data_IF_628470603540
#
_entry.id   IF_628470603540
#
_cell.length_a   1.000
_cell.length_b   1.000
_cell.length_c   1.000
_cell.angle_alpha   90.00
_cell.angle_beta   90.00
_cell.angle_gamma   90.00
#
_symmetry.space_group_name_H-M   'P 1'
#
loop_
_entity.id
_entity.type
_entity.pdbx_description
1 polymer ?
#
# COMPACT_ATOMS: atom_id res chain seq x y z
N UNK A 1 29.74 1.02 4.16
CA UNK A 1 31.09 -0.27 4.13
C UNK A 1 30.40 -1.21 2.27
N UNK A 2 31.77 -0.79 1.89
CA UNK A 2 31.80 -1.47 0.15
C UNK A 2 32.61 -3.14 0.30
N UNK A 3 31.66 -3.86 0.28
CA UNK A 3 32.07 -4.91 0.17
C UNK A 3 32.37 -5.65 -1.23
N UNK A 4 34.00 -5.83 -1.66
CA UNK A 4 34.22 -6.66 -3.14
C UNK A 4 33.83 -7.98 -3.12
N UNK A 5 33.91 -8.21 -4.66
CA UNK A 5 33.68 -9.68 -4.91
C UNK A 5 34.33 -10.73 -4.12
N UNK A 6 33.49 -11.51 -4.12
CA UNK A 6 33.98 -13.20 -3.57
C UNK A 6 32.65 -14.26 -2.46
N UNK A 7 33.11 -14.85 -2.18
CA UNK A 7 32.30 -15.68 -1.41
C UNK A 7 32.20 -15.32 0.56
N UNK A 8 31.74 -14.60 1.43
CA UNK A 8 31.71 -14.64 2.80
C UNK A 8 31.16 -15.41 3.19
N UNK A 9 31.90 -16.35 4.28
CA UNK A 9 30.76 -17.16 5.17
C UNK A 9 30.76 -16.59 6.76
N UNK A 10 29.77 -16.10 7.00
CA UNK A 10 29.71 -15.54 7.89
C UNK A 10 28.79 -16.25 9.09
N UNK A 11 29.16 -16.62 10.24
CA UNK A 11 27.74 -16.55 11.44
C UNK A 11 27.19 -15.71 11.70
N UNK A 12 27.52 -14.40 11.94
CA UNK A 12 26.46 -13.34 12.01
C UNK A 12 26.92 -11.60 12.04
N UNK A 13 26.44 -11.21 11.30
CA UNK A 13 26.23 -9.53 11.15
C UNK A 13 25.89 -8.77 11.66
N UNK A 14 25.99 -8.37 12.93
CA UNK A 14 25.36 -7.26 14.01
C UNK A 14 25.64 -5.89 13.36
N UNK A 15 24.06 -5.10 13.50
CA UNK A 15 24.16 -3.95 13.04
C UNK A 15 23.80 -3.07 14.41
N UNK A 16 24.80 -2.21 14.56
CA UNK A 16 24.79 -1.19 15.94
C UNK A 16 25.16 0.01 15.21
N UNK A 17 25.02 0.48 14.20
CA UNK A 17 24.91 1.74 13.74
C UNK A 17 23.43 2.79 13.46
N UNK A 18 23.09 3.49 14.10
CA UNK A 18 22.26 3.72 13.82
C UNK A 18 21.91 4.47 11.82
N UNK A 19 22.96 4.47 11.28
CA UNK A 19 23.22 4.67 9.50
C UNK A 19 24.02 3.49 9.59
N UNK A 20 23.34 3.24 8.43
CA UNK A 20 24.60 2.15 7.20
C UNK A 20 23.98 1.94 6.18
N UNK A 21 25.02 1.95 4.88
CA UNK A 21 25.02 1.14 3.84
C UNK A 21 25.70 0.05 3.80
N UNK A 22 25.15 -0.94 3.25
CA UNK A 22 26.10 -2.28 2.57
C UNK A 22 26.08 -2.26 1.44
N UNK A 23 27.01 -2.16 0.36
CA UNK A 23 27.42 -2.43 -0.94
C UNK A 23 28.01 -2.97 -1.36
N UNK A 24 27.41 -4.33 -2.24
CA UNK A 24 28.62 -5.40 -2.70
C UNK A 24 28.90 -4.99 -4.28
N UNK A 25 29.77 -5.69 -4.94
CA UNK A 25 29.73 -5.46 -6.23
C UNK A 25 28.78 -5.91 -7.47
N UNK A 26 27.97 -6.41 -6.76
CA UNK A 26 26.49 -6.91 -7.82
C UNK A 26 26.09 -8.60 -7.57
N UNK A 27 24.77 -8.30 -7.93
CA UNK A 27 24.44 -9.88 -7.77
C UNK A 27 25.12 -10.79 -8.14
N UNK A 28 25.80 -12.12 -7.66
CA UNK A 28 26.75 -12.98 -7.96
C UNK A 28 28.09 -12.50 -7.84
N UNK A 29 28.60 -11.42 -7.45
CA UNK A 29 30.10 -11.27 -8.16
C UNK A 29 30.15 -11.14 -6.08
N UNK A 30 29.29 -10.31 -4.88
CA UNK A 30 29.45 -10.36 -3.74
C UNK A 30 28.34 -11.54 -3.00
N UNK A 31 28.56 -12.58 -2.38
CA UNK A 31 27.89 -13.66 -1.62
C UNK A 31 28.44 -13.46 -0.23
N UNK A 32 27.20 -13.63 0.43
CA UNK A 32 27.16 -13.21 1.93
C UNK A 32 26.22 -15.26 2.25
N UNK A 33 27.41 -15.75 2.61
CA UNK A 33 26.83 -16.98 3.22
C UNK A 33 26.42 -17.09 4.69
N UNK A 34 25.25 -18.02 5.47
CA UNK A 34 25.33 -18.30 6.61
C UNK A 34 26.07 -19.88 6.83
N UNK A 35 26.80 -19.75 7.43
CA UNK A 35 27.72 -21.05 7.79
C UNK A 35 27.24 -21.80 9.27
N UNK A 36 27.51 -21.38 10.58
CA UNK A 36 27.20 -22.14 11.21
C UNK A 36 25.91 -21.40 12.14
N UNK A 37 25.27 -20.53 11.90
CA UNK A 37 23.79 -19.84 12.31
C UNK A 37 22.39 -19.85 11.05
N UNK A 38 21.74 -19.76 11.52
CA UNK A 38 20.84 -19.58 10.72
C UNK A 38 20.88 -18.57 10.46
N UNK A 39 21.04 -17.45 11.17
CA UNK A 39 20.67 -15.63 10.46
C UNK A 39 22.10 -15.06 10.73
N UNK A 40 22.07 -14.67 9.18
CA UNK A 40 23.42 -13.71 8.96
C UNK A 40 23.28 -12.43 9.41
N UNK A 41 22.27 -11.95 9.36
CA UNK A 41 21.93 -10.56 9.74
C UNK A 41 20.96 -10.07 10.31
N UNK A 42 21.52 -9.15 11.43
CA UNK A 42 20.58 -9.03 12.47
C UNK A 42 20.80 -7.54 13.24
N UNK A 43 19.75 -6.58 13.69
CA UNK A 43 19.95 -5.09 14.16
C UNK A 43 19.93 -5.17 15.63
N UNK A 44 20.83 -4.74 16.05
CA UNK A 44 20.88 -4.58 17.81
C UNK A 44 19.87 -4.09 18.08
N UNK A 45 19.50 -4.17 19.42
CA UNK A 45 18.26 -3.90 20.27
C UNK A 45 18.43 -2.78 21.04
N UNK A 46 19.43 -1.73 21.14
CA UNK A 46 19.61 -0.73 20.71
C UNK A 46 19.84 0.55 20.13
N UNK A 47 19.59 -0.36 18.88
CA UNK A 47 19.52 0.25 17.43
C UNK A 47 18.33 0.61 16.77
N UNK A 48 17.38 0.72 17.42
CA UNK A 48 16.20 0.96 17.27
C UNK A 48 15.49 1.81 15.94
N UNK A 49 16.58 2.79 16.03
CA UNK A 49 15.90 4.08 15.00
C UNK A 49 16.89 3.76 13.94
N UNK A 50 17.37 2.69 13.65
CA UNK A 50 18.41 2.74 12.65
C UNK A 50 18.12 2.85 10.95
N UNK A 51 18.50 3.31 9.76
CA UNK A 51 18.72 4.04 8.65
C UNK A 51 19.86 2.75 8.26
N UNK A 52 19.28 1.73 7.16
CA UNK A 52 19.80 0.72 7.01
C UNK A 52 19.46 0.06 4.70
N UNK A 53 20.78 -0.12 4.40
CA UNK A 53 20.73 -0.19 3.51
C UNK A 53 21.69 -0.93 2.78
N UNK A 54 20.79 -1.85 1.88
CA UNK A 54 21.66 -3.15 1.76
C UNK A 54 21.81 -3.15 -0.06
N UNK A 55 22.72 -3.15 -1.00
CA UNK A 55 22.89 -2.59 -2.18
C UNK A 55 23.40 -4.23 -2.92
N UNK A 56 23.05 -4.48 -4.02
CA UNK A 56 23.82 -5.54 -4.71
C UNK A 56 24.83 -6.57 -4.46
N UNK A 57 23.80 -7.31 -3.41
CA UNK A 57 24.56 -8.70 -2.50
C UNK A 57 23.44 -9.69 -2.97
N UNK A 58 24.38 -10.65 -3.24
CA UNK A 58 23.95 -12.02 -2.89
C UNK A 58 23.63 -12.60 -1.84
N UNK A 59 22.40 -13.16 -1.26
CA UNK A 59 22.54 -13.89 0.04
C UNK A 59 22.32 -15.67 0.38
N UNK A 60 22.90 -16.20 0.26
CA UNK A 60 22.74 -17.65 0.06
C UNK A 60 22.52 -18.21 1.19
N UNK A 61 21.46 -19.24 1.64
CA UNK A 61 21.36 -20.07 2.43
C UNK A 61 22.02 -21.67 2.75
N UNK A 62 23.03 -21.41 3.09
CA UNK A 62 23.68 -23.06 3.57
C UNK A 62 22.78 -23.86 4.32
N UNK A 63 22.38 -23.09 5.78
CA UNK A 63 22.43 -23.76 7.09
C UNK A 63 20.70 -23.31 6.23
N UNK A 64 19.84 -24.11 6.63
CA UNK A 64 18.59 -24.03 6.63
C UNK A 64 17.66 -24.34 7.59
N UNK A 65 18.19 -24.40 8.95
CA UNK A 65 17.66 -24.67 9.84
C UNK A 65 17.34 -26.22 10.76
N UNK A 66 17.05 -26.40 11.84
CA UNK A 66 17.05 -27.73 12.52
C UNK A 66 16.20 -27.56 13.15
N UNK A 67 15.57 -26.72 13.91
CA UNK A 67 14.20 -26.72 14.48
C UNK A 67 13.28 -25.52 13.67
N UNK A 68 12.12 -26.00 13.50
CA UNK A 68 10.83 -24.56 13.55
C UNK A 68 11.30 -23.52 14.59
N UNK A 69 10.97 -22.24 14.11
CA UNK A 69 11.15 -20.92 15.43
C UNK A 69 13.04 -20.82 15.02
N UNK A 70 13.64 -21.61 14.59
CA UNK A 70 15.03 -20.94 14.33
C UNK A 70 15.10 -19.60 13.24
N UNK A 71 15.75 -18.42 14.23
CA UNK A 71 16.09 -17.32 13.44
C UNK A 71 16.20 -17.03 11.33
N UNK A 72 15.12 -16.57 11.02
CA UNK A 72 15.30 -16.10 9.34
C UNK A 72 17.18 -16.16 9.15
N UNK A 73 17.22 -16.19 8.02
CA UNK A 73 18.57 -15.72 7.07
C UNK A 73 18.80 -13.91 7.68
N UNK A 74 17.98 -13.57 7.64
CA UNK A 74 17.95 -12.09 7.90
C UNK A 74 16.55 -11.84 8.84
N UNK A 75 17.20 -11.09 9.62
CA UNK A 75 16.02 -10.28 11.07
C UNK A 75 15.87 -9.16 10.95
N UNK A 76 14.95 -8.62 10.33
CA UNK A 76 14.38 -7.15 10.64
C UNK A 76 14.16 -6.85 11.63
N UNK A 77 14.19 -6.60 12.92
CA UNK A 77 13.34 -6.25 13.64
C UNK A 77 13.45 -4.49 14.44
N UNK A 78 14.30 -3.81 13.57
CA UNK A 78 14.08 -2.36 14.06
C UNK A 78 14.64 -1.62 12.70
N UNK A 79 14.41 -0.22 13.07
CA UNK A 79 14.05 0.94 11.62
C UNK A 79 14.16 0.70 10.88
N UNK A 80 14.40 1.68 9.66
CA UNK A 80 13.66 2.07 8.64
C UNK A 80 15.16 1.06 7.30
N UNK A 81 14.37 0.14 6.41
CA UNK A 81 15.35 -0.74 6.26
C UNK A 81 14.94 -0.74 4.32
N UNK A 82 16.04 -0.06 3.57
CA UNK A 82 16.08 -0.83 2.38
C UNK A 82 16.96 -1.69 1.63
N UNK A 83 16.07 -2.55 1.06
CA UNK A 83 16.79 -3.97 0.63
C UNK A 83 16.97 -3.63 -1.31
N UNK A 84 18.03 -3.41 -2.01
CA UNK A 84 17.93 -3.08 -3.19
C UNK A 84 19.24 -4.16 -4.17
N UNK A 85 18.48 -3.74 -5.28
CA UNK A 85 19.25 -4.93 -6.27
C UNK A 85 19.78 -6.20 -5.54
N UNK A 86 19.63 -7.25 -4.66
CA UNK A 86 19.60 -8.09 -3.94
C UNK A 86 19.17 -9.22 -4.28
N UNK A 87 19.87 -10.51 -4.23
CA UNK A 87 19.23 -11.72 -4.49
C UNK A 87 19.31 -12.55 -3.13
N UNK A 88 18.34 -13.58 -3.00
CA UNK A 88 18.06 -14.54 -1.98
C UNK A 88 17.96 -15.85 -3.07
N UNK A 89 18.61 -16.64 -2.34
CA UNK A 89 18.66 -18.41 -2.53
C UNK A 89 19.23 -19.46 -2.07
N UNK A 90 18.63 -21.01 -1.79
CA UNK A 90 19.40 -22.00 -0.86
C UNK A 90 20.75 -22.25 -1.91
N UNK A 91 21.57 -22.57 -1.40
CA UNK A 91 22.57 -23.35 -2.12
C UNK A 91 22.34 -24.86 -2.20
N UNK A 92 20.99 -25.32 -1.74
CA UNK A 92 20.68 -26.65 -1.99
C UNK A 92 18.91 -26.37 -1.81
N UNK A 93 17.67 -26.80 -2.75
CA UNK A 93 17.04 -26.60 -2.63
C UNK A 93 16.04 -27.95 -2.49
N UNK A 94 17.23 -29.39 -2.40
CA UNK A 94 16.87 -30.56 -2.44
C UNK A 94 15.85 -31.25 -1.04
N UNK A 95 16.87 -30.24 -0.18
CA UNK A 95 15.89 -30.43 1.60
C UNK A 95 15.26 -29.22 1.75
N UNK A 96 13.51 -29.31 2.04
CA UNK A 96 13.24 -28.38 2.76
C UNK A 96 13.49 -27.46 3.74
N UNK A 97 14.01 -25.98 3.78
CA UNK A 97 14.31 -25.28 4.73
C UNK A 97 13.57 -24.73 5.90
N UNK A 98 13.88 -25.29 6.97
CA UNK A 98 12.83 -24.47 8.30
C UNK A 98 13.40 -23.35 8.74
N UNK A 99 14.27 -22.22 7.93
CA UNK A 99 13.51 -20.40 8.38
C UNK A 99 13.55 -20.03 6.59
N UNK A 100 13.02 -18.90 7.48
CA UNK A 100 12.89 -18.01 6.32
C UNK A 100 13.89 -17.21 5.67
N UNK A 101 14.04 -16.81 4.34
CA UNK A 101 15.04 -15.63 4.21
C UNK A 101 14.96 -14.45 5.29
N UNK A 102 13.76 -14.14 5.04
CA UNK A 102 13.25 -12.90 5.88
C UNK A 102 12.60 -12.72 6.46
N UNK A 103 12.64 -12.72 7.72
CA UNK A 103 11.93 -12.01 8.82
C UNK A 103 11.46 -10.50 9.39
N UNK A 104 10.34 -10.13 9.03
CA UNK A 104 10.37 -8.67 9.59
C UNK A 104 9.12 -8.13 10.33
N UNK A 105 9.18 -7.61 11.26
CA UNK A 105 9.05 -7.14 12.08
C UNK A 105 8.70 -5.58 12.19
N UNK A 106 9.10 -4.62 11.26
CA UNK A 106 9.16 -3.20 11.16
C UNK A 106 8.35 -2.91 9.71
N UNK A 107 7.49 -1.54 9.73
CA UNK A 107 6.52 -1.33 8.99
C UNK A 107 7.10 0.03 7.83
N UNK A 108 8.54 -0.20 8.17
CA UNK A 108 9.34 1.07 7.10
C UNK A 108 9.99 -0.14 5.91
N UNK A 109 10.33 -1.48 6.03
CA UNK A 109 10.97 -2.48 5.42
C UNK A 109 10.75 -2.38 3.80
N UNK A 110 11.45 -1.81 2.70
CA UNK A 110 11.02 -1.91 1.20
C UNK A 110 12.55 -2.76 0.57
N UNK A 111 11.65 -3.85 -0.17
CA UNK A 111 12.39 -4.23 -1.19
C UNK A 111 12.20 -3.83 -2.72
N UNK A 112 13.14 -3.19 -3.55
CA UNK A 112 13.16 -2.93 -4.13
C UNK A 112 14.20 -3.68 -5.61
N UNK A 113 13.59 -4.35 -6.86
CA UNK A 113 14.38 -5.15 -7.33
C UNK A 113 14.98 -5.99 -6.78
N UNK A 114 14.79 -6.58 -6.18
CA UNK A 114 15.44 -8.35 -4.94
C UNK A 114 14.28 -9.47 -5.58
N UNK A 115 15.44 -10.09 -6.07
CA UNK A 115 15.24 -11.16 -6.56
C UNK A 115 14.87 -12.90 -5.25
N UNK A 116 14.19 -13.54 -5.48
CA UNK A 116 13.73 -14.92 -4.48
C UNK A 116 13.73 -15.84 -5.61
N UNK A 117 14.64 -16.98 -5.69
CA UNK A 117 15.30 -18.31 -6.65
C UNK A 117 14.93 -19.25 -5.84
N UNK A 118 15.13 -20.31 -6.79
CA UNK A 118 15.36 -21.76 -6.58
C UNK A 118 15.23 -22.40 -5.22
N UNK A 119 14.09 -22.30 -4.29
CA UNK A 119 13.87 -22.23 -2.87
C UNK A 119 13.01 -23.86 -2.69
N UNK A 120 13.37 -23.95 -1.42
CA UNK A 120 12.15 -25.34 -1.05
C UNK A 120 12.33 -25.02 0.60
N UNK A 121 10.95 -24.54 0.87
CA UNK A 121 10.76 -24.36 2.40
C UNK A 121 9.60 -25.35 2.55
N UNK A 122 9.90 -25.62 4.01
CA UNK A 122 8.87 -26.44 4.49
C UNK A 122 6.99 -26.44 4.96
N UNK A 123 6.56 -27.01 3.73
CA UNK A 123 5.17 -26.62 3.94
C UNK A 123 4.70 -27.36 5.78
N UNK A 124 5.03 -28.74 5.89
CA UNK A 124 4.56 -28.83 6.72
C UNK A 124 4.44 -27.92 8.19
N UNK A 125 5.25 -26.77 8.65
CA UNK A 125 5.48 -25.92 9.49
C UNK A 125 5.47 -24.33 8.51
N UNK A 126 4.49 -24.54 7.56
CA UNK A 126 3.97 -22.99 6.66
C UNK A 126 5.49 -22.33 6.84
N UNK A 127 6.31 -22.37 6.57
CA UNK A 127 7.76 -21.56 6.25
C UNK A 127 7.44 -20.93 5.32
N UNK A 128 7.58 -19.77 4.99
CA UNK A 128 7.55 -18.68 3.80
C UNK A 128 9.13 -18.52 3.44
N UNK A 129 9.23 -17.93 2.34
CA UNK A 129 10.21 -17.24 1.41
C UNK A 129 10.31 -15.95 2.68
N UNK A 130 9.45 -14.96 3.02
CA UNK A 130 9.34 -13.95 3.61
C UNK A 130 8.40 -14.40 4.90
N UNK A 131 8.56 -13.90 5.82
CA UNK A 131 7.32 -13.58 6.76
C UNK A 131 7.76 -12.43 7.59
N UNK A 132 6.22 -11.98 7.60
CA UNK A 132 5.97 -10.68 8.10
C UNK A 132 5.54 -10.75 9.38
N UNK A 133 5.97 -10.41 10.76
CA UNK A 133 5.18 -10.68 11.57
C UNK A 133 4.02 -9.44 12.12
N UNK A 134 3.06 -9.43 13.21
CA UNK A 134 2.45 -8.71 13.44
C UNK A 134 2.77 -7.49 13.76
N UNK A 135 2.70 -6.47 13.66
CA UNK A 135 3.72 -5.10 13.97
C UNK A 135 4.68 -4.61 12.59
N UNK A 136 4.68 -5.53 11.83
CA UNK A 136 5.63 -5.54 10.63
C UNK A 136 4.68 -5.26 9.37
N UNK A 137 5.44 -4.44 8.25
CA UNK A 137 4.61 -3.92 6.64
C UNK A 137 5.83 -4.09 5.87
N UNK A 138 5.99 -4.50 4.97
CA UNK A 138 6.49 -4.59 3.53
C UNK A 138 6.07 -4.42 2.19
N UNK A 139 6.64 -3.16 1.71
CA UNK A 139 7.16 -2.72 0.53
C UNK A 139 7.38 -3.36 -0.70
N UNK A 140 7.18 -4.09 -1.97
CA UNK A 140 8.25 -4.76 -2.67
C UNK A 140 7.97 -3.84 -3.86
N UNK A 141 8.56 -3.47 -4.45
CA UNK A 141 9.03 -3.15 -6.23
C UNK A 141 9.76 -3.49 -6.95
N UNK A 142 9.17 -4.28 -7.78
CA UNK A 142 10.09 -4.66 -9.32
C UNK A 142 10.77 -5.64 -8.61
N UNK A 143 10.45 -6.78 -7.58
CA UNK A 143 10.47 -7.86 -6.89
C UNK A 143 10.15 -9.44 -7.63
N UNK A 144 11.10 -10.20 -8.20
CA UNK A 144 11.04 -11.59 -8.57
C UNK A 144 11.07 -12.53 -7.42
N UNK A 145 10.00 -13.32 -7.77
CA UNK A 145 10.10 -14.79 -6.93
C UNK A 145 9.86 -16.44 -8.12
N UNK A 146 10.77 -16.70 -8.49
CA UNK A 146 10.82 -17.77 -9.54
C UNK A 146 11.25 -19.30 -8.91
N UNK A 147 10.55 -19.75 -8.92
CA UNK A 147 10.65 -21.52 -8.79
C UNK A 147 11.01 -21.43 -7.02
N UNK A 148 9.92 -21.25 -6.42
CA UNK A 148 10.18 -21.46 -4.96
C UNK A 148 8.34 -22.43 -4.54
N UNK A 149 9.04 -23.40 -4.03
CA UNK A 149 8.38 -24.66 -3.61
C UNK A 149 7.96 -24.98 -2.64
N UNK A 150 6.91 -26.10 -2.50
CA UNK A 150 6.54 -26.32 -1.53
C UNK A 150 5.56 -25.33 -0.22
N UNK A 151 6.12 -24.59 -0.03
CA UNK A 151 5.12 -23.58 0.88
C UNK A 151 5.22 -22.21 0.51
N UNK A 152 3.96 -21.23 0.99
CA UNK A 152 3.88 -19.98 0.53
C UNK A 152 4.86 -19.06 0.56
N UNK A 153 4.67 -18.00 -1.06
CA UNK A 153 6.40 -17.61 -1.15
C UNK A 153 5.93 -16.20 0.43
N UNK A 154 5.44 -15.57 0.39
CA UNK A 154 4.98 -14.96 1.84
C UNK A 154 3.65 -15.24 2.80
N UNK A 155 4.03 -14.67 3.51
CA UNK A 155 3.23 -14.68 4.62
C UNK A 155 3.06 -14.01 5.21
N UNK A 156 2.19 -12.84 5.65
CA UNK A 156 2.25 -11.68 6.20
C UNK A 156 1.14 -11.68 6.78
N UNK A 157 0.97 -11.16 8.36
CA UNK A 157 0.63 -10.97 9.45
C UNK A 157 0.07 -9.51 9.34
N UNK A 158 -0.81 -9.11 9.25
CA UNK A 158 -1.58 -7.43 8.84
C UNK A 158 -2.15 -7.14 10.76
N UNK A 159 -2.39 -7.70 11.69
CA UNK A 159 -3.02 -8.11 12.64
C UNK A 159 -2.52 -5.90 13.31
N UNK A 160 -2.11 -5.67 13.09
CA UNK A 160 -1.51 -4.50 13.82
C UNK A 160 -1.79 -3.25 12.82
N UNK A 161 -2.51 -1.92 13.79
CA UNK A 161 -2.74 -0.85 12.70
C UNK A 161 -1.58 -0.10 12.00
N UNK A 162 -1.86 0.34 10.89
CA UNK A 162 -1.21 0.33 9.84
C UNK A 162 0.09 -0.54 9.44
N UNK A 163 0.01 -1.38 9.85
CA UNK A 163 0.94 -2.84 8.82
C UNK A 163 0.18 -2.79 7.75
N UNK A 164 0.96 -2.90 6.64
CA UNK A 164 0.70 -2.42 5.11
C UNK A 164 1.21 -3.30 4.53
N UNK A 165 0.67 -3.89 3.06
CA UNK A 165 1.42 -4.59 2.40
C UNK A 165 1.28 -3.59 1.06
N UNK A 166 2.25 -3.75 0.02
CA UNK A 166 2.55 -2.69 -0.95
C UNK A 166 3.21 -3.58 -2.15
N UNK A 167 2.83 -4.10 -2.88
CA UNK A 167 3.34 -4.73 -4.22
C UNK A 167 3.20 -4.10 -5.57
N UNK A 168 4.37 -3.48 -6.09
CA UNK A 168 4.50 -3.04 -7.40
C UNK A 168 5.47 -3.69 -8.42
N UNK A 169 4.78 -4.34 -9.36
CA UNK A 169 5.24 -4.84 -10.68
C UNK A 169 6.03 -5.71 -9.88
N UNK A 170 5.77 -6.50 -8.99
CA UNK A 170 6.23 -7.62 -8.54
C UNK A 170 5.76 -9.20 -9.43
N UNK A 171 6.69 -10.24 -9.70
CA UNK A 171 5.88 -11.49 -10.36
C UNK A 171 6.99 -12.39 -9.30
N UNK A 172 5.65 -13.66 -9.77
CA UNK A 172 5.13 -14.74 -9.26
C UNK A 172 5.62 -15.93 -10.30
N UNK A 173 6.15 -16.15 -10.33
CA UNK A 173 6.76 -17.49 -11.41
C UNK A 173 7.20 -18.57 -11.13
N UNK A 174 6.65 -19.78 -11.52
CA UNK A 174 6.82 -21.18 -11.33
C UNK A 174 6.86 -21.32 -9.85
N UNK A 175 6.24 -20.83 -8.80
CA UNK A 175 5.81 -20.70 -7.60
C UNK A 175 5.08 -22.59 -7.53
N UNK A 176 5.03 -23.10 -6.36
CA UNK A 176 4.32 -24.58 -6.07
C UNK A 176 3.92 -24.18 -4.68
N UNK A 177 2.93 -24.55 -4.17
CA UNK A 177 2.12 -23.98 -2.79
C UNK A 177 1.05 -25.17 -2.88
N UNK A 178 1.72 -25.90 -2.14
CA UNK A 178 1.06 -26.95 -1.49
C UNK A 178 0.11 -27.38 -0.41
N UNK A 179 -0.05 -26.02 0.11
CA UNK A 179 -1.33 -25.87 1.48
C UNK A 179 -1.81 -24.61 1.52
N UNK A 180 -1.18 -23.42 0.94
CA UNK A 180 -1.57 -22.12 1.12
C UNK A 180 -1.81 -21.02 -0.20
N UNK A 181 -1.88 -20.36 -0.40
CA UNK A 181 -1.45 -19.14 -1.92
C UNK A 181 -0.30 -18.95 -1.60
N UNK A 182 0.24 -18.42 -2.86
CA UNK A 182 1.59 -17.75 -2.95
C UNK A 182 2.24 -16.32 -1.98
N UNK A 183 0.99 -16.16 -2.00
CA UNK A 183 1.03 -15.05 -0.93
C UNK A 183 -0.17 -15.40 0.16
N UNK A 184 0.02 -15.32 1.36
CA UNK A 184 -0.85 -15.34 2.64
C UNK A 184 -0.93 -13.83 3.32
N UNK A 185 -2.10 -13.53 3.69
CA UNK A 185 -2.44 -12.49 4.08
C UNK A 185 -3.39 -12.67 5.28
N UNK A 186 -2.90 -12.60 6.47
CA UNK A 186 -4.03 -12.95 7.64
C UNK A 186 -3.98 -11.38 8.70
N UNK A 187 -5.38 -11.28 8.80
CA UNK A 187 -5.25 -10.00 9.97
C UNK A 187 -6.51 -10.63 11.17
N UNK A 188 -5.73 -10.36 12.33
CA UNK A 188 -6.89 -10.92 13.41
C UNK A 188 -7.24 -9.81 14.33
N UNK A 189 -7.08 -8.36 13.53
CA UNK A 189 -7.77 -7.22 14.31
C UNK A 189 -9.20 -7.29 14.93
N UNK A 190 -9.49 -7.69 15.91
CA UNK A 190 -10.54 -7.47 16.27
C UNK A 190 -11.78 -5.87 16.22
N UNK A 191 -12.61 -6.04 14.78
CA UNK A 191 -13.46 -4.42 14.37
C UNK A 191 -14.11 -3.85 15.65
N UNK A 192 -13.33 -3.19 16.44
CA UNK A 192 -14.30 -2.52 17.77
C UNK A 192 -15.14 -1.81 17.22
N UNK A 193 -16.60 -2.26 17.76
CA UNK A 193 -17.79 -2.04 17.10
C UNK A 193 -18.47 -0.39 17.90
N UNK A 194 -17.61 0.45 18.67
CA UNK A 194 -17.66 1.09 18.66
C UNK A 194 -16.94 2.47 18.10
N UNK A 195 -16.08 2.07 16.93
CA UNK A 195 -15.78 2.51 16.33
C UNK A 195 -16.50 2.69 15.04
N UNK A 196 -16.32 3.99 14.28
CA UNK A 196 -17.89 4.39 13.10
C UNK A 196 -16.90 3.42 12.22
N UNK A 197 -17.49 3.20 11.18
CA UNK A 197 -16.99 2.79 9.68
C UNK A 197 -15.56 3.54 8.82
N UNK A 198 -15.80 4.81 9.31
CA UNK A 198 -15.07 5.85 8.98
C UNK A 198 -13.54 5.71 9.60
N UNK A 199 -13.91 5.45 10.92
CA UNK A 199 -12.48 5.37 11.56
C UNK A 199 -11.88 4.22 11.33
N UNK A 200 -12.52 2.93 11.38
CA UNK A 200 -12.30 1.89 11.08
C UNK A 200 -11.34 1.77 9.87
N UNK A 201 -12.00 1.97 8.32
CA UNK A 201 -11.08 2.59 7.08
C UNK A 201 -9.72 2.97 7.23
N UNK A 202 -9.44 4.00 8.53
CA UNK A 202 -8.76 4.87 8.38
C UNK A 202 -7.29 3.89 9.30
N UNK A 203 -7.66 3.34 10.23
CA UNK A 203 -7.00 2.64 10.91
C UNK A 203 -6.47 0.81 10.19
N UNK A 204 -7.48 0.54 9.53
CA UNK A 204 -7.37 -0.40 9.05
C UNK A 204 -5.84 -0.81 8.45
N UNK A 205 -5.34 -1.98 8.16
CA UNK A 205 -4.22 -2.07 7.44
C UNK A 205 -4.92 -2.31 5.84
N UNK A 206 -4.09 -2.26 4.88
CA UNK A 206 -4.38 -2.52 3.73
C UNK A 206 -3.38 -3.25 2.73
N UNK A 207 -3.79 -4.40 1.58
CA UNK A 207 -3.37 -5.12 0.92
C UNK A 207 -3.38 -4.11 -0.61
N UNK A 208 -1.81 -3.75 -0.92
CA UNK A 208 -2.17 -3.23 -2.25
C UNK A 208 -1.48 -3.82 -3.55
N UNK A 209 -1.79 -4.59 -4.69
CA UNK A 209 -1.14 -4.93 -6.48
C UNK A 209 -1.54 -4.33 -7.03
N UNK A 210 -0.30 -3.81 -7.33
CA UNK A 210 -0.34 -2.72 -8.63
C UNK A 210 0.79 -3.74 -9.83
N UNK A 211 0.17 -4.43 -10.91
CA UNK A 211 0.50 -4.68 -12.45
C UNK A 211 1.80 -6.25 -12.06
N UNK A 212 1.28 -6.78 -10.57
CA UNK A 212 2.06 -7.71 -10.71
C UNK A 212 1.23 -8.80 -11.53
N UNK A 213 2.54 -10.14 -11.32
CA UNK A 213 2.11 -10.67 -12.69
C UNK A 213 2.03 -12.08 -11.23
N UNK A 214 1.40 -13.24 -11.66
CA UNK A 214 1.57 -14.53 -11.10
C UNK A 214 1.29 -15.47 -12.07
N UNK A 215 2.33 -16.17 -12.37
CA UNK A 215 2.10 -16.69 -13.80
C UNK A 215 2.95 -18.31 -13.94
N UNK A 216 2.31 -19.21 -14.47
CA UNK A 216 2.75 -20.90 -14.58
C UNK A 216 3.00 -21.37 -13.15
N UNK A 217 2.20 -21.04 -11.97
CA UNK A 217 2.01 -21.14 -10.54
C UNK A 217 1.23 -22.30 -10.54
N UNK A 218 1.86 -23.49 -9.83
CA UNK A 218 1.00 -24.67 -9.51
C UNK A 218 0.10 -24.73 -8.30
N UNK A 219 -1.01 -25.24 -8.57
CA UNK A 219 -1.57 -25.45 -7.26
C UNK A 219 -2.59 -23.60 -6.85
N UNK A 220 -2.28 -23.45 -5.72
CA UNK A 220 -2.94 -22.19 -4.99
C UNK A 220 -1.57 -20.93 -5.40
N UNK A 221 -1.75 -20.82 -6.71
CA UNK A 221 -0.72 -19.93 -6.97
C UNK A 221 -0.67 -18.42 -6.99
N UNK A 222 -1.98 -17.79 -6.39
CA UNK A 222 -2.29 -16.53 -5.92
C UNK A 222 -2.30 -16.20 -4.46
N UNK A 223 -3.31 -15.34 -4.43
CA UNK A 223 -3.28 -14.62 -2.89
C UNK A 223 -4.17 -15.27 -2.14
N UNK A 224 -3.97 -15.50 -0.57
CA UNK A 224 -5.41 -15.77 0.81
C UNK A 224 -5.05 -15.03 1.48
N UNK A 225 -6.71 -14.47 1.83
CA UNK A 225 -6.58 -13.77 2.76
C UNK A 225 -7.88 -14.28 3.68
N UNK A 226 -7.00 -14.32 5.27
CA UNK A 226 -7.02 -14.95 5.85
C UNK A 226 -7.99 -14.21 7.82
N UNK A 227 -8.64 -14.73 8.18
CA UNK A 227 -9.14 -14.32 9.41
C UNK A 227 -10.51 -12.79 9.25
N UNK A 228 -9.81 -11.50 9.48
CA UNK A 228 -10.69 -10.43 9.95
C UNK A 228 -10.78 -10.05 8.71
N UNK A 229 -11.54 -8.92 7.92
CA UNK A 229 -11.74 -8.01 6.12
C UNK A 229 -10.36 -7.18 6.91
N UNK A 230 -9.85 -7.29 5.41
CA UNK A 230 -9.04 -5.84 5.48
C UNK A 230 -9.33 -4.90 4.05
N UNK A 231 -8.91 -3.67 4.00
CA UNK A 231 -8.77 -3.57 2.40
C UNK A 231 -8.09 -3.86 1.63
N UNK A 232 -8.01 -4.26 0.58
CA UNK A 232 -7.42 -4.45 -0.46
C UNK A 232 -7.75 -3.76 -1.95
N UNK A 233 -6.55 -3.80 -2.93
CA UNK A 233 -6.63 -3.55 -4.02
C UNK A 233 -5.62 -3.91 -4.65
N UNK A 234 -6.67 -4.82 -6.19
CA UNK A 234 -5.55 -5.24 -7.36
C UNK A 234 -5.51 -4.38 -8.65
N UNK A 235 -4.56 -4.15 -9.07
CA UNK A 235 -4.62 -2.98 -10.37
C UNK A 235 -3.38 -3.92 -11.36
N UNK A 236 -4.21 -3.97 -12.34
CA UNK A 236 -3.43 -4.40 -13.63
C UNK A 236 -3.14 -5.81 -13.21
N UNK A 237 -3.22 -6.74 -12.45
CA UNK A 237 -2.68 -7.60 -12.24
C UNK A 237 -3.18 -9.10 -12.56
N UNK A 238 -2.23 -9.76 -13.26
CA UNK A 238 -2.10 -10.93 -13.78
C UNK A 238 -1.98 -12.14 -13.05
N UNK A 239 -3.34 -13.22 -13.36
CA UNK A 239 -3.14 -14.32 -12.90
C UNK A 239 -3.48 -15.37 -13.70
N UNK A 240 -3.13 -16.72 -13.09
CA UNK A 240 -3.18 -17.54 -14.59
C UNK A 240 -5.10 -18.02 -14.01
N UNK A 241 -5.16 -17.85 -12.98
CA UNK A 241 -6.92 -17.54 -12.47
C UNK A 241 -7.15 -17.44 -11.50
N UNK A 242 -8.42 -16.56 -11.76
CA UNK A 242 -8.56 -15.32 -10.68
C UNK A 242 -9.45 -16.15 -9.66
N UNK A 243 -9.32 -17.68 -9.63
CA UNK A 243 -9.85 -18.83 -8.67
C UNK A 243 -9.07 -18.96 -7.69
N UNK A 244 -7.55 -18.19 -8.11
CA UNK A 244 -6.41 -18.06 -6.98
C UNK A 244 -6.27 -17.23 -6.26
N UNK A 245 -7.33 -16.48 -5.86
CA UNK A 245 -7.66 -15.34 -4.97
C UNK A 245 -8.54 -15.94 -3.88
N UNK A 246 -8.39 -16.34 -2.86
CA UNK A 246 -9.63 -17.06 -1.62
C UNK A 246 -9.79 -15.86 -0.61
N UNK A 247 -10.88 -16.39 0.40
CA UNK A 247 -10.83 -15.31 0.96
C UNK A 247 -11.68 -16.49 2.37
N UNK A 248 -11.35 -16.26 3.68
CA UNK A 248 -11.82 -17.42 4.72
C UNK A 248 -13.19 -16.83 5.19
N UNK A 249 -14.17 -17.47 5.31
CA UNK A 249 -15.26 -17.21 5.50
C UNK A 249 -16.13 -15.97 6.43
N UNK A 250 -14.79 -15.45 7.55
CA UNK A 250 -15.46 -14.37 8.21
C UNK A 250 -15.68 -12.83 6.95
N UNK A 251 -15.11 -13.02 5.49
CA UNK A 251 -15.60 -12.11 4.33
C UNK A 251 -16.76 -12.31 4.03
N UNK A 252 -17.66 -13.56 3.97
CA UNK A 252 -19.06 -13.88 3.65
C UNK A 252 -20.16 -13.00 4.75
N UNK A 253 -19.90 -11.76 4.47
CA UNK A 253 -21.07 -10.88 4.77
C UNK A 253 -20.84 -9.66 3.93
N UNK A 254 -22.10 -8.66 4.69
CA UNK A 254 -22.38 -7.51 3.94
C UNK A 254 -20.93 -6.18 3.88
N UNK A 255 -20.18 -6.05 4.93
CA UNK A 255 -18.48 -5.53 4.43
C UNK A 255 -17.82 -6.04 3.73
N UNK A 256 -17.49 -7.35 4.01
CA UNK A 256 -16.64 -8.08 3.07
C UNK A 256 -16.90 -7.89 1.88
N UNK A 257 -18.53 -7.94 1.18
CA UNK A 257 -19.13 -8.00 -0.34
C UNK A 257 -18.68 -6.68 -0.60
N UNK A 258 -19.11 -5.50 0.19
CA UNK A 258 -18.18 -4.12 -0.45
C UNK A 258 -17.20 -4.28 -0.42
N UNK A 259 -16.21 -4.85 0.33
CA UNK A 259 -14.83 -4.69 0.24
C UNK A 259 -14.30 -5.31 -1.42
N UNK A 260 -14.77 -6.27 -1.08
CA UNK A 260 -14.85 -7.30 -2.84
C UNK A 260 -15.03 -6.19 -3.70
N UNK A 261 -16.23 -5.40 -4.07
CA UNK A 261 -16.74 -4.91 -4.64
C UNK A 261 -16.02 -3.45 -5.46
N UNK A 262 -15.08 -2.83 -4.82
CA UNK A 262 -13.68 -2.09 -5.25
C UNK A 262 -12.66 -2.56 -5.43
N UNK A 263 -12.38 -3.69 -4.59
CA UNK A 263 -11.02 -4.09 -5.29
C UNK A 263 -10.38 -4.61 -6.06
N UNK A 264 -11.21 -4.54 -7.23
CA UNK A 264 -10.54 -5.03 -8.68
C UNK A 264 -10.74 -4.00 -9.48
N UNK A 265 -9.62 -3.39 -10.04
CA UNK A 265 -9.23 -2.45 -11.00
C UNK A 265 -8.69 -3.37 -12.40
N UNK A 266 -9.31 -3.70 -12.80
CA UNK A 266 -8.34 -4.13 -14.55
C UNK A 266 -8.12 -5.48 -14.15
N UNK A 267 -8.52 -6.49 -13.21
CA UNK A 267 -7.95 -7.72 -12.78
C UNK A 267 -8.94 -8.72 -13.25
N UNK A 268 -10.31 -8.64 -13.21
CA UNK A 268 -11.36 -9.17 -13.51
C UNK A 268 -12.05 -8.81 -14.70
N UNK A 269 -11.54 -8.81 -15.98
CA UNK A 269 -12.57 -8.23 -16.92
C UNK A 269 -11.58 -7.36 -17.90
N UNK A 270 -12.14 -6.93 -19.26
CA UNK A 270 -11.74 -5.89 -20.27
C UNK A 270 -12.72 -4.88 -20.57
N UNK A 271 -13.06 -4.40 -19.02
CA UNK A 271 -14.09 -3.24 -19.69
C UNK A 271 -13.37 -1.88 -19.80
N UNK A 272 -13.92 -1.94 -21.29
CA UNK A 272 -12.92 -0.72 -21.95
C UNK A 272 -13.18 0.41 -21.19
N UNK A 273 -12.22 1.63 -21.63
CA UNK A 273 -12.33 3.12 -21.06
C UNK A 273 -13.76 3.81 -21.85
N UNK A 274 -14.85 4.42 -20.47
CA UNK A 274 -15.99 4.63 -21.13
C UNK A 274 -16.24 6.21 -20.38
N UNK A 275 -17.11 6.94 -20.97
CA UNK A 275 -17.48 8.00 -20.46
C UNK A 275 -18.59 8.22 -20.42
N UNK A 276 -19.45 8.75 -19.08
CA UNK A 276 -20.36 8.69 -19.00
C UNK A 276 -21.19 10.45 -18.07
N UNK A 277 -22.32 10.71 -19.08
CA UNK A 277 -22.76 12.06 -18.30
C UNK A 277 -23.44 12.21 -16.87
N UNK A 278 -23.32 12.82 -16.36
CA UNK A 278 -23.91 12.87 -14.86
C UNK A 278 -24.77 14.46 -14.80
N UNK A 279 -26.06 14.72 -14.70
CA UNK A 279 -26.74 16.05 -14.80
C UNK A 279 -27.63 15.97 -13.91
N UNK A 280 -28.04 16.74 -13.24
CA UNK A 280 -29.77 16.94 -12.23
C UNK A 280 -30.93 17.34 -13.49
N UNK A 281 -30.28 17.13 -14.56
CA UNK A 281 -31.40 17.17 -15.95
C UNK A 281 -31.39 16.47 -17.16
N UNK A 282 -31.75 16.21 -17.51
CA UNK A 282 -31.73 15.25 -18.85
C UNK A 282 -31.04 13.89 -19.15
N UNK A 283 -30.37 13.47 -17.91
CA UNK A 283 -28.98 12.52 -18.01
C UNK A 283 -29.80 11.14 -17.44
N UNK A 284 -28.88 10.07 -17.59
CA UNK A 284 -29.56 8.77 -17.23
C UNK A 284 -29.19 8.88 -15.60
N UNK A 285 -27.65 9.14 -15.43
CA UNK A 285 -27.61 9.42 -14.04
C UNK A 285 -27.56 10.98 -13.07
N UNK A 286 -28.15 11.00 -12.19
CA UNK A 286 -28.12 12.05 -11.61
C UNK A 286 -27.61 12.10 -9.95
N UNK A 287 -26.71 10.97 -10.08
CA UNK A 287 -25.47 10.90 -8.45
C UNK A 287 -24.20 10.67 -9.16
N UNK A 288 -23.17 11.02 -8.59
CA UNK A 288 -21.97 10.28 -9.09
C UNK A 288 -21.81 8.75 -8.29
N UNK A 289 -21.84 8.63 -6.88
CA UNK A 289 -21.97 7.43 -6.20
C UNK A 289 -22.59 6.13 -7.17
N UNK A 290 -23.94 6.45 -7.44
CA UNK A 290 -24.65 5.69 -8.58
C UNK A 290 -24.21 5.30 -9.82
N UNK A 291 -23.40 6.56 -10.56
CA UNK A 291 -22.66 5.79 -11.81
C UNK A 291 -21.42 5.46 -11.30
N UNK A 292 -20.46 5.70 -10.19
CA UNK A 292 -19.31 4.75 -10.08
C UNK A 292 -19.98 3.23 -9.65
N UNK A 293 -21.04 3.06 -8.51
CA UNK A 293 -21.15 1.85 -8.41
C UNK A 293 -21.79 1.07 -9.42
N UNK A 294 -21.94 1.46 -10.33
CA UNK A 294 -22.56 0.63 -11.74
C UNK A 294 -20.79 0.01 -12.53
N UNK A 295 -19.85 0.65 -12.37
CA UNK A 295 -18.93 0.27 -13.16
C UNK A 295 -17.42 -0.06 -12.11
N UNK A 296 -16.81 -0.76 -12.95
CA UNK A 296 -15.57 -1.99 -12.98
C UNK A 296 -14.60 -1.46 -13.61
N UNK A 297 -14.63 -0.31 -14.30
CA UNK A 297 -13.05 0.16 -14.74
C UNK A 297 -12.34 0.30 -14.09
N UNK A 298 -10.33 0.13 -14.63
CA UNK A 298 -9.90 0.50 -13.77
C UNK A 298 -8.11 -0.47 -14.01
N UNK A 299 -7.22 0.25 -13.34
CA UNK A 299 -6.08 0.09 -14.09
C UNK A 299 -5.87 0.85 -15.48
N UNK A 300 -5.36 0.06 -16.51
CA UNK A 300 -5.52 1.20 -17.72
C UNK A 300 -6.64 1.01 -18.39
N UNK A 301 -7.92 1.55 -18.16
CA UNK A 301 -9.06 1.50 -18.50
C UNK A 301 -9.91 2.31 -17.58
N UNK A 302 -9.99 3.57 -18.36
CA UNK A 302 -10.81 4.60 -17.44
C UNK A 302 -12.39 4.93 -17.41
N UNK A 303 -12.77 5.05 -16.09
CA UNK A 303 -14.60 5.29 -16.63
C UNK A 303 -14.28 7.18 -15.95
N UNK A 304 -14.71 8.01 -17.16
CA UNK A 304 -15.18 9.29 -16.86
C UNK A 304 -16.59 9.80 -16.56
N UNK A 305 -16.58 10.49 -16.03
CA UNK A 305 -17.42 10.87 -15.17
C UNK A 305 -17.59 12.62 -15.46
N UNK A 306 -18.72 12.61 -16.38
CA UNK A 306 -18.71 14.50 -17.23
C UNK A 306 -19.76 14.90 -16.55
N UNK A 307 -19.43 15.98 -15.33
CA UNK A 307 -20.30 16.20 -14.42
C UNK A 307 -20.48 17.86 -14.80
N UNK A 308 -22.31 17.66 -14.53
CA UNK A 308 -22.59 18.88 -15.15
C UNK A 308 -22.69 20.29 -13.96
N UNK A 309 -22.84 21.02 -14.59
CA UNK A 309 -22.82 22.52 -13.43
C UNK A 309 -23.99 22.25 -12.47
N UNK A 310 -23.30 22.63 -11.07
CA UNK A 310 -24.42 22.26 -10.05
C UNK A 310 -23.54 22.12 -8.27
N UNK A 311 -24.16 22.01 -7.68
CA UNK A 311 -23.23 21.85 -6.74
C UNK A 311 -23.71 20.33 -6.17
N UNK A 312 -22.48 19.68 -6.29
CA UNK A 312 -22.32 17.92 -6.44
C UNK A 312 -22.04 17.54 -4.22
N UNK A 313 -23.21 17.40 -3.79
CA UNK A 313 -22.82 16.99 -2.21
C UNK A 313 -23.02 15.48 -2.59
N UNK A 314 -21.60 14.75 -2.23
CA UNK A 314 -21.75 13.48 -1.88
C UNK A 314 -20.55 12.80 -0.72
N UNK A 315 -21.02 11.59 0.00
CA UNK A 315 -20.04 10.94 0.85
C UNK A 315 -19.82 9.88 0.56
N UNK A 316 -18.30 9.29 1.18
CA UNK A 316 -18.29 7.83 1.11
C UNK A 316 -17.77 6.94 -0.47
N UNK A 317 -17.62 8.18 -1.36
CA UNK A 317 -16.82 7.38 -2.71
C UNK A 317 -15.92 6.52 -2.81
N UNK A 318 -16.41 5.27 -2.30
CA UNK A 318 -15.14 4.09 -2.41
C UNK A 318 -14.77 4.11 -4.31
N UNK A 319 -13.44 4.64 -4.50
CA UNK A 319 -12.97 4.79 -5.47
C UNK A 319 -12.11 3.20 -5.64
N UNK A 320 -11.37 2.69 -4.05
CA UNK A 320 -11.27 1.57 -4.47
C UNK A 320 -9.57 1.67 -5.53
N UNK A 321 -9.05 0.16 -6.01
CA UNK A 321 -8.44 -0.09 -7.18
C UNK A 321 -8.59 0.45 -8.44
N UNK A 322 -9.95 1.36 -8.49
CA UNK A 322 -10.45 1.61 -9.74
C UNK A 322 -9.97 2.98 -10.60
N UNK A 323 -10.40 2.88 -11.64
CA UNK A 323 -9.60 4.39 -12.26
C UNK A 323 -10.88 4.99 -12.73
N UNK A 324 -10.89 5.87 -12.16
CA UNK A 324 -11.94 7.02 -12.32
C UNK A 324 -11.43 8.71 -12.56
N UNK A 325 -12.09 9.25 -13.75
CA UNK A 325 -11.68 10.75 -14.12
C UNK A 325 -12.71 11.33 -13.85
N UNK A 326 -13.03 12.12 -12.91
CA UNK A 326 -14.36 13.44 -12.44
C UNK A 326 -13.93 14.59 -12.91
N UNK A 327 -14.71 14.96 -14.65
CA UNK A 327 -14.34 16.29 -15.10
C UNK A 327 -15.75 17.13 -15.20
N UNK A 328 -15.41 17.84 -14.47
CA UNK A 328 -16.37 18.92 -13.82
C UNK A 328 -16.76 20.24 -15.75
N UNK A 329 -17.94 20.93 -15.23
CA UNK A 329 -18.24 21.88 -16.43
C UNK A 329 -17.13 22.88 -16.39
N UNK A 330 -16.58 23.00 -15.58
CA UNK A 330 -16.03 24.42 -15.10
C UNK A 330 -15.82 24.72 -13.48
N UNK A 331 -14.11 25.39 -13.39
CA UNK A 331 -14.11 25.48 -11.78
C UNK A 331 -15.07 26.67 -11.33
N UNK A 332 -15.73 27.75 -11.81
CA UNK A 332 -16.96 28.23 -11.37
C UNK A 332 -18.52 27.63 -11.73
N UNK A 333 -18.02 26.62 -12.15
CA UNK A 333 -20.02 25.78 -12.89
C UNK A 333 -19.85 24.64 -12.14
N UNK A 334 -19.00 23.82 -11.54
CA UNK A 334 -19.17 22.08 -10.90
C UNK A 334 -18.25 22.40 -9.71
N UNK A 335 -18.98 22.15 -8.67
CA UNK A 335 -18.82 21.98 -7.25
C UNK A 335 -18.93 20.67 -6.75
N UNK A 336 -17.64 20.32 -6.07
CA UNK A 336 -17.81 18.99 -5.58
C UNK A 336 -17.90 18.85 -4.61
N UNK A 337 -18.32 18.30 -3.43
CA UNK A 337 -18.18 18.49 -1.85
C UNK A 337 -18.32 17.36 -0.88
N UNK A 338 -17.97 17.25 0.12
CA UNK A 338 -18.46 15.99 1.10
C UNK A 338 -19.69 16.84 1.46
N UNK A 339 -20.84 15.66 1.48
CA UNK A 339 -22.12 15.86 2.25
C UNK A 339 -22.30 16.53 3.53
N UNK A 340 -22.95 17.99 4.02
CA UNK A 340 -22.56 18.54 4.99
C UNK A 340 -23.18 17.93 5.82
N UNK A 341 -24.36 16.95 6.06
CA UNK A 341 -25.13 15.94 7.12
C UNK A 341 -23.79 15.20 7.80
N UNK A 342 -23.30 14.46 7.29
CA UNK A 342 -22.45 13.01 7.51
C UNK A 342 -21.06 13.55 7.84
N UNK A 343 -20.40 14.90 7.09
CA UNK A 343 -18.72 15.56 6.79
C UNK A 343 -17.81 14.38 6.73
N UNK A 344 -18.19 13.50 6.34
CA UNK A 344 -16.87 12.72 5.72
C UNK A 344 -15.87 12.75 4.99
N UNK A 345 -15.49 11.60 4.18
CA UNK A 345 -14.56 12.18 3.21
C UNK A 345 -15.77 11.92 1.54
N UNK A 346 -14.89 12.88 0.75
CA UNK A 346 -15.67 13.00 -0.24
C UNK A 346 -15.06 11.85 -1.30
N UNK A 347 -14.34 11.32 -1.18
CA UNK A 347 -13.55 9.68 -2.23
C UNK A 347 -12.83 9.31 -1.08
N UNK A 348 -12.31 8.21 -1.53
CA UNK A 348 -11.29 7.10 -0.53
C UNK A 348 -11.08 6.01 -1.59
N UNK A 349 -9.80 6.14 -2.22
CA UNK A 349 -9.28 5.56 -2.99
C UNK A 349 -7.82 4.68 -2.24
N UNK A 350 -8.07 3.84 -2.70
CA UNK A 350 -6.85 2.36 -2.28
C UNK A 350 -6.45 1.55 -3.30
N UNK A 351 -5.06 1.74 -3.67
CA UNK A 351 -4.18 1.40 -4.98
C UNK A 351 -4.77 2.02 -6.35
N UNK A 352 -6.55 2.53 -6.64
CA UNK A 352 -6.76 2.96 -7.74
C UNK A 352 -6.36 4.37 -7.97
N UNK A 353 -6.44 4.87 -9.38
CA UNK A 353 -6.76 6.28 -9.22
C UNK A 353 -7.79 7.03 -9.50
N UNK A 354 -7.77 8.12 -8.88
CA UNK A 354 -8.67 9.50 -8.81
C UNK A 354 -8.05 10.75 -9.62
N UNK A 355 -8.54 10.69 -10.59
CA UNK A 355 -8.44 12.33 -11.14
C UNK A 355 -9.55 13.10 -11.06
N UNK A 356 -9.69 14.55 -10.68
CA UNK A 356 -10.55 15.49 -10.73
C UNK A 356 -10.02 16.61 -11.78
N UNK A 357 -10.85 17.08 -12.46
CA UNK A 357 -10.32 17.98 -13.35
C UNK A 357 -11.60 19.42 -13.80
N UNK A 358 -11.57 20.38 -13.90
CA UNK A 358 -12.49 21.70 -14.12
C UNK A 358 -12.96 21.53 -13.21
N UNK A 359 -12.97 21.43 -12.13
CA UNK A 359 -13.88 21.53 -10.88
C UNK A 359 -13.72 22.43 -9.78
N UNK A 360 -14.40 23.17 -9.05
CA UNK A 360 -14.31 23.10 -7.59
C UNK A 360 -14.35 22.42 -6.29
N UNK A 361 -13.22 21.96 -5.77
CA UNK A 361 -13.43 20.90 -4.43
C UNK A 361 -13.83 22.31 -3.26
N UNK A 362 -14.94 21.76 -2.70
CA UNK A 362 -15.05 22.47 -1.32
C UNK A 362 -15.25 21.75 -0.56
N UNK A 363 -14.36 21.76 1.02
CA UNK A 363 -14.49 21.08 2.05
C UNK A 363 -15.05 21.39 3.18
N UNK A 364 -16.12 20.66 3.90
CA UNK A 364 -17.20 21.25 5.14
C UNK A 364 -16.37 20.49 6.37
N UNK A 365 -16.20 20.57 7.53
CA UNK A 365 -15.74 20.13 8.67
C UNK A 365 -16.02 19.36 9.09
N UNK A 366 -15.79 18.23 10.02
CA UNK A 366 -16.62 17.34 10.91
C UNK A 366 -15.99 18.02 12.28
N UNK A 367 -16.64 17.18 13.37
CA UNK A 367 -16.31 17.22 14.71
C UNK A 367 -15.12 15.28 14.71
N UNK A 368 -15.18 15.21 14.20
CA UNK A 368 -14.80 13.58 14.35
C UNK A 368 -13.24 13.50 12.76
N UNK A 369 -12.59 12.52 13.54
CA UNK A 369 -11.32 12.35 12.38
C UNK A 369 -11.57 11.94 11.16
N UNK A 370 -11.75 11.99 9.52
CA UNK A 370 -12.18 11.33 9.18
C UNK A 370 -10.92 11.25 7.94
N UNK A 371 -9.53 11.64 8.02
CA UNK A 371 -8.88 11.75 6.90
C UNK A 371 -8.35 12.55 6.30
N UNK A 372 -9.39 12.92 5.15
CA UNK A 372 -9.56 14.34 4.59
C UNK A 372 -10.60 14.32 3.74
N UNK A 373 -11.08 15.34 2.81
CA UNK A 373 -12.23 14.85 1.82
C UNK A 373 -11.36 14.57 0.53
N UNK A 374 -10.28 14.30 0.47
CA UNK A 374 -9.61 12.95 -0.51
C UNK A 374 -8.59 12.43 0.16
N UNK A 375 -8.70 10.73 0.54
CA UNK A 375 -8.49 10.26 1.32
C UNK A 375 -7.44 8.70 0.29
N UNK A 376 -6.60 8.90 0.25
CA UNK A 376 -5.34 7.88 -0.31
C UNK A 376 -4.81 6.80 0.26
N UNK A 377 -4.82 5.96 0.49
CA UNK A 377 -4.33 4.98 0.94
C UNK A 377 -4.39 3.76 0.06
N UNK A 378 -2.79 3.09 0.16
CA UNK A 378 -2.31 2.11 -0.64
C UNK A 378 -1.51 2.76 -2.05
N UNK A 379 -1.17 2.08 -3.10
CA UNK A 379 -0.35 2.09 -3.90
C UNK A 379 -1.13 3.18 -4.76
N UNK A 380 -1.80 4.25 -4.84
CA UNK A 380 -2.86 4.74 -5.61
C UNK A 380 -2.61 6.27 -6.02
N UNK A 381 -3.06 6.80 -6.92
CA UNK A 381 -2.67 8.34 -7.26
C UNK A 381 -4.02 8.86 -7.31
N UNK A 382 -3.65 10.20 -6.74
CA UNK A 382 -4.85 11.60 -6.78
C UNK A 382 -4.41 12.57 -7.77
N UNK A 383 -4.92 12.87 -8.76
CA UNK A 383 -4.21 13.53 -9.95
C UNK A 383 -5.72 14.70 -10.10
N UNK A 384 -5.09 16.08 -9.15
CA UNK A 384 -5.63 17.23 -9.52
C UNK A 384 -5.29 18.47 -10.69
N UNK A 385 -6.41 18.64 -11.71
CA UNK A 385 -5.90 19.36 -13.10
C UNK A 385 -6.69 20.73 -13.31
N UNK A 386 -6.36 21.48 -13.10
CA UNK A 386 -7.34 23.00 -13.31
C UNK A 386 -8.43 22.97 -11.95
N UNK A 387 -8.04 22.80 -10.92
CA UNK A 387 -8.81 22.72 -9.70
C UNK A 387 -8.88 23.85 -8.69
N UNK A 388 -10.20 24.48 -8.42
CA UNK A 388 -10.02 25.62 -7.20
C UNK A 388 -10.34 24.69 -6.08
N UNK A 389 -9.42 24.80 -4.88
CA UNK A 389 -9.59 24.18 -3.62
C UNK A 389 -9.87 25.59 -2.72
N UNK A 390 -11.26 25.31 -1.91
CA UNK A 390 -11.30 25.78 -0.97
C UNK A 390 -12.20 25.21 0.45
N UNK A 391 -12.06 26.45 1.52
CA UNK A 391 -12.78 25.31 2.81
C UNK A 391 -14.39 26.31 2.39
N UNK A 392 -15.25 25.41 3.00
CA UNK A 392 -16.31 26.15 3.26
C UNK A 392 -16.93 26.97 4.41
N UNK A 393 -15.83 26.29 5.58
CA UNK A 393 -15.63 27.36 6.65
C UNK A 393 -14.30 28.44 7.06
N UNK A 394 -14.33 29.38 7.30
CA UNK A 394 -13.46 30.40 7.75
C UNK A 394 -12.18 29.62 7.85
N UNK A 395 -12.49 28.66 9.16
CA UNK A 395 -11.34 28.22 9.62
C UNK A 395 -11.65 26.64 9.63
N UNK A 396 -11.66 25.55 9.30
CA UNK A 396 -11.55 24.36 9.58
C UNK A 396 -10.98 23.52 10.59
N UNK A 397 -11.57 22.74 11.25
CA UNK A 397 -11.10 22.01 12.78
C UNK A 397 -9.86 21.11 12.43
N UNK A 398 -9.17 20.91 13.33
CA UNK A 398 -7.98 20.14 13.66
C UNK A 398 -8.20 18.91 13.12
N UNK A 399 -9.70 18.10 12.71
CA UNK A 399 -9.81 16.66 12.57
C UNK A 399 -10.14 16.42 11.26
N UNK A 400 -9.64 17.37 10.61
CA UNK A 400 -9.37 16.78 8.64
C UNK A 400 -8.78 17.66 7.85
N UNK A 401 -8.38 17.07 7.18
CA UNK A 401 -7.42 17.38 6.41
C UNK A 401 -8.33 17.86 4.76
N UNK A 402 -7.75 18.15 3.80
CA UNK A 402 -8.38 18.31 2.66
C UNK A 402 -8.10 17.17 1.78
N UNK A 403 -6.35 16.60 1.75
CA UNK A 403 -5.99 15.68 1.34
C UNK A 403 -5.37 14.95 2.04
N UNK A 404 -5.74 13.67 2.27
CA UNK A 404 -4.92 12.92 3.63
C UNK A 404 -4.51 11.62 2.85
N UNK A 405 -3.01 10.94 2.33
CA UNK A 405 -2.28 10.08 2.38
C UNK A 405 -1.46 9.39 2.46
N UNK A 406 -1.91 8.45 3.29
CA UNK A 406 -0.91 7.17 3.91
C UNK A 406 0.09 6.35 3.14
N UNK A 407 -0.58 6.17 1.97
CA UNK A 407 0.77 6.03 0.58
C UNK A 407 0.29 6.42 -0.77
N UNK A 408 0.86 6.18 -1.66
CA UNK A 408 0.90 6.48 -3.56
C UNK A 408 1.21 7.91 -3.63
N UNK A 409 0.78 7.95 -4.36
CA UNK A 409 1.35 9.68 -4.85
C UNK A 409 -0.05 10.69 -5.23
N UNK A 410 0.01 11.94 -5.40
CA UNK A 410 -0.75 13.02 -5.42
C UNK A 410 0.35 13.93 -6.83
N UNK A 411 -0.62 14.60 -7.62
CA UNK A 411 -0.28 15.31 -8.55
C UNK A 411 -1.01 16.47 -8.59
N UNK A 412 -0.79 17.50 -9.08
CA UNK A 412 -1.55 18.83 -8.53
C UNK A 412 -0.86 20.17 -9.58
N UNK A 413 -1.77 20.23 -10.41
CA UNK A 413 -1.42 21.16 -12.00
C UNK A 413 -2.55 21.77 -12.20
N UNK A 414 -1.43 23.28 -12.40
CA UNK A 414 -2.40 24.14 -12.52
C UNK A 414 -3.85 24.64 -11.57
N UNK A 415 -3.40 24.23 -10.54
CA UNK A 415 -4.56 24.64 -9.32
C UNK A 415 -4.52 25.89 -8.85
N UNK A 416 -5.92 26.17 -7.93
CA UNK A 416 -5.65 26.96 -7.02
C UNK A 416 -6.16 26.84 -5.48
N UNK A 417 -5.50 27.10 -4.48
CA UNK A 417 -5.99 26.37 -2.93
C UNK A 417 -6.23 27.81 -2.12
N UNK A 418 -7.31 27.92 -2.32
CA UNK A 418 -7.55 29.67 -1.63
C UNK A 418 -8.06 29.49 0.37
N UNK A 419 -7.66 30.67 0.82
CA UNK A 419 -7.71 30.65 1.99
C UNK A 419 -7.58 29.28 2.68
N UNK A 420 -6.90 28.47 2.41
CA UNK A 420 -7.16 27.35 3.84
C UNK A 420 -6.61 27.47 5.52
N UNK A 421 -7.11 27.52 6.31
CA UNK A 421 -7.17 28.28 7.33
C UNK A 421 -7.64 26.68 8.72
N UNK A 422 -6.49 26.17 9.15
CA UNK A 422 -7.10 24.96 10.38
C UNK A 422 -6.53 25.54 11.37
N UNK A 423 -7.21 25.59 12.54
CA UNK A 423 -7.63 25.66 13.70
C UNK A 423 -6.33 24.57 14.95
N UNK A 424 -4.81 24.37 14.09
CA UNK A 424 -4.51 23.78 15.13
C UNK A 424 -3.41 23.99 16.20
N UNK A 425 -3.80 23.52 17.19
CA UNK A 425 -3.60 23.81 19.02
C UNK A 425 -2.41 22.86 19.44
N UNK A 426 -1.36 23.56 19.81
CA UNK A 426 -0.30 23.07 20.26
C UNK A 426 -0.37 21.83 21.23
N UNK A 427 -1.28 21.93 22.00
CA UNK A 427 -1.64 20.41 22.68
C UNK A 427 -2.57 19.29 21.73
N UNK A 428 -2.42 19.47 20.70
CA UNK A 428 -3.15 18.40 19.94
C UNK A 428 -2.03 17.71 19.36
N UNK A 429 -2.43 16.42 19.59
CA UNK A 429 -1.20 14.95 18.84
C UNK A 429 -2.22 14.99 17.80
N UNK A 430 -3.57 15.71 16.79
CA UNK A 430 -3.58 15.74 15.31
C UNK A 430 -3.60 17.23 14.81
N UNK A 431 -2.66 16.93 13.80
CA UNK A 431 -2.57 18.42 13.17
C UNK A 431 -3.29 18.53 11.10
N UNK A 432 -4.19 19.22 11.63
CA UNK A 432 -4.77 19.33 9.84
C UNK A 432 -4.18 20.14 8.40
N UNK A 433 -3.72 20.06 7.73
CA UNK A 433 -3.17 20.51 6.50
C UNK A 433 -4.14 21.00 4.74
N UNK A 434 -3.97 21.69 4.47
CA UNK A 434 -4.45 21.26 2.81
C UNK A 434 -4.04 19.73 2.30
N UNK A 435 -2.81 19.27 2.26
CA UNK A 435 -2.22 18.12 2.12
C UNK A 435 -1.34 18.09 2.87
N UNK A 436 -1.72 16.75 3.54
CA UNK A 436 -0.88 15.82 4.68
C UNK A 436 -0.63 14.80 4.09
N UNK A 437 0.76 13.91 4.25
CA UNK A 437 1.22 12.79 3.82
C UNK A 437 1.51 12.40 4.83
N UNK A 438 2.00 10.63 4.94
CA UNK A 438 2.66 10.12 5.85
C UNK A 438 3.45 9.28 5.28
N UNK A 439 4.34 8.88 6.43
CA UNK A 439 5.63 8.19 6.19
C UNK A 439 5.64 7.24 5.09
N UNK A 440 4.91 6.47 4.57
CA UNK A 440 4.46 5.40 3.45
C UNK A 440 4.49 5.88 2.33
N UNK A 441 4.16 7.45 2.30
CA UNK A 441 3.65 8.31 0.71
C UNK A 441 4.95 7.88 -0.20
N UNK A 442 3.96 8.01 -1.35
CA UNK A 442 5.14 8.12 -2.55
C UNK A 442 5.68 8.87 -3.34
N UNK A 443 5.09 9.87 -3.84
CA UNK A 443 5.54 11.84 -3.95
C UNK A 443 4.25 12.06 -4.38
N UNK A 444 4.96 13.44 -3.98
CA UNK A 444 4.08 14.95 -4.13
C UNK A 444 4.99 15.75 -5.07
N UNK A 445 3.61 15.96 -6.51
CA UNK A 445 4.11 16.79 -7.64
C UNK A 445 3.38 18.00 -7.26
N UNK A 446 3.57 19.24 -7.49
CA UNK A 446 2.96 20.15 -7.57
C UNK A 446 3.38 21.33 -8.70
N UNK A 447 2.74 21.62 -9.89
CA UNK A 447 3.25 22.21 -10.92
C UNK A 447 1.99 23.43 -11.42
N UNK A 448 3.09 24.47 -11.58
CA UNK A 448 1.62 25.84 -12.02
C UNK A 448 0.77 26.21 -10.99
N UNK A 449 0.72 25.89 -10.17
CA UNK A 449 -0.45 25.86 -8.71
C UNK A 449 -0.18 27.28 -7.98
N UNK A 450 -1.75 28.15 -7.77
CA UNK A 450 -1.47 28.74 -6.75
C UNK A 450 -1.62 28.83 -5.79
N UNK A 451 -0.66 28.94 -4.16
CA UNK A 451 -1.31 28.71 -3.08
C UNK A 451 -1.39 30.02 -2.44
N UNK A 452 -2.67 30.77 -2.07
CA UNK A 452 -3.07 31.77 -1.40
C UNK A 452 -2.43 31.56 0.41
N UNK A 453 -1.39 32.05 1.06
CA UNK A 453 -0.74 31.75 2.07
C UNK A 453 -1.65 32.21 3.13
N UNK A 454 -1.84 31.22 4.16
CA UNK A 454 -1.96 31.79 5.22
C UNK A 454 -0.93 30.68 6.20
N UNK A 455 0.28 31.89 6.73
CA UNK A 455 1.15 30.65 7.87
C UNK A 455 0.32 30.21 9.04
N UNK A 456 -0.05 29.27 9.89
CA UNK A 456 0.11 28.49 10.85
C UNK A 456 1.59 27.75 11.46
N UNK A 457 2.35 28.64 11.48
CA UNK A 457 3.73 27.79 11.97
C UNK A 457 3.69 27.57 13.64
N UNK A 458 3.84 26.53 13.69
CA UNK A 458 4.50 26.11 15.09
C UNK A 458 5.62 25.95 15.58
N UNK A 459 6.52 26.53 15.03
CA UNK A 459 8.28 26.84 15.23
C UNK A 459 8.71 27.89 15.22
N UNK A 460 9.10 28.25 16.15
CA UNK A 460 9.94 29.13 16.62
C UNK A 460 12.09 28.29 16.26
N UNK A 461 12.21 28.62 14.91
CA UNK A 461 13.72 27.92 14.83
C UNK A 461 14.22 27.73 16.15
N UNK A 462 15.04 27.04 16.80
CA UNK A 462 16.39 26.45 17.45
C UNK A 462 17.52 27.56 16.50
#
# INVERSE_FOLDING_TARGET
MNIKAGIYEESEIKIVSERITMKGEGIGNTTIQNKDSSCVLSIETDNKFCKMEIIGITFEQVNIGTLVGDNALMMIQYGEINIIQCSFKQMNSITPSNIPFIRNYCKNTILSQVSFSNSNFNSINSISSIEVVSGGGLRLEICQFINISSASVINVDLSDTFSDLILRDCKFNQCTNTLEGSIVVTNSMVNNPTISKVQQILISPFSTFTRCEFTSNIQNGGVNFLGNYIQIGFVQCVFDSTSTISYSEQWNNPNGNEIKSYSFGGCTGNASSESISISTTGSLYSSIIQAINQKTQGGQSLLTLQIGSGTWEDDGLMIGARSISMEGAGINETILMNKITTRIWLACIIGGKLAIQNAQLRQASANLFYGGLLLLRGDGIIDLTNVVIKQRELVLNQTSNTIYATAGNIIITNCSIEKASFKNDYLSSIHSATIYCEDKFGSLSITQTNISQQLTSFINPP
#
